data_IF_476098983715
#
_entry.id   IF_476098983715
#
_cell.length_a   1.000
_cell.length_b   1.000
_cell.length_c   1.000
_cell.angle_alpha   90.00
_cell.angle_beta   90.00
_cell.angle_gamma   90.00
#
_symmetry.space_group_name_H-M   'P 1'
#
loop_
_entity.id
_entity.type
_entity.pdbx_description
1 polymer ?
#
# COMPACT_ATOMS: atom_id res chain seq x y z
N UNK A 1 6.86 -6.55 -17.71
CA UNK A 1 5.72 -5.94 -16.59
C UNK A 1 5.74 -4.16 -16.69
N UNK A 2 6.75 -3.48 -16.60
CA UNK A 2 6.35 -1.99 -16.46
C UNK A 2 5.42 -1.18 -17.67
N UNK A 3 5.31 -1.83 -18.52
CA UNK A 3 4.29 -1.56 -19.60
C UNK A 3 2.94 -1.72 -18.89
N UNK A 4 2.66 -2.98 -18.44
CA UNK A 4 1.43 -3.40 -17.99
C UNK A 4 0.83 -2.76 -16.92
N UNK A 5 1.97 -2.35 -15.75
CA UNK A 5 1.50 -1.82 -15.02
C UNK A 5 1.56 -0.44 -14.78
N UNK A 6 2.10 0.23 -16.01
CA UNK A 6 1.49 1.91 -16.18
C UNK A 6 0.11 1.32 -16.88
N UNK A 7 -0.09 0.69 -17.73
CA UNK A 7 -1.62 0.50 -18.08
C UNK A 7 -2.95 0.44 -17.12
N UNK A 8 -2.05 -0.10 -16.42
CA UNK A 8 -3.41 -0.79 -14.75
C UNK A 8 -3.52 0.88 -14.53
N UNK A 9 -2.57 1.13 -13.88
CA UNK A 9 -2.97 3.05 -13.15
C UNK A 9 -3.09 4.00 -14.46
N UNK A 10 -2.60 3.93 -15.75
CA UNK A 10 -3.82 4.55 -16.65
C UNK A 10 -5.21 4.87 -16.59
N UNK A 11 -5.59 2.87 -16.33
CA UNK A 11 -7.06 2.53 -16.43
C UNK A 11 -7.51 3.62 -14.55
N UNK A 12 -6.84 3.40 -13.69
CA UNK A 12 -7.10 4.53 -12.80
C UNK A 12 -7.89 5.87 -13.25
N UNK A 13 -6.58 6.52 -13.63
CA UNK A 13 -6.78 7.86 -13.70
C UNK A 13 -7.88 8.15 -15.15
N UNK A 14 -8.34 7.45 -15.77
CA UNK A 14 -9.07 7.61 -16.64
C UNK A 14 -10.42 7.18 -16.11
N UNK A 15 -10.86 6.23 -14.91
CA UNK A 15 -11.97 6.01 -13.80
C UNK A 15 -13.11 5.71 -14.32
N UNK A 16 -13.31 5.46 -15.75
CA UNK A 16 -14.62 4.95 -16.41
C UNK A 16 -14.89 3.65 -15.64
N UNK A 17 -16.29 3.26 -15.96
CA UNK A 17 -16.62 1.81 -16.11
C UNK A 17 -16.44 1.07 -16.66
N UNK A 18 -16.00 1.23 -17.88
CA UNK A 18 -15.43 0.25 -18.86
C UNK A 18 -14.10 -0.07 -18.46
N UNK A 19 -12.82 0.76 -18.26
CA UNK A 19 -11.75 0.58 -17.06
C UNK A 19 -11.93 0.05 -15.92
N UNK A 20 -12.84 0.09 -14.99
CA UNK A 20 -13.18 -0.98 -14.13
C UNK A 20 -13.33 -2.06 -14.77
N UNK A 21 -14.13 -2.55 -15.34
CA UNK A 21 -14.49 -3.87 -16.04
C UNK A 21 -13.19 -4.80 -16.82
N UNK A 22 -12.23 -3.88 -17.47
CA UNK A 22 -11.27 -4.43 -17.82
C UNK A 22 -9.98 -4.41 -16.81
N UNK A 23 -10.16 -4.55 -15.63
CA UNK A 23 -9.16 -4.33 -14.32
C UNK A 23 -9.87 -5.87 -14.06
N UNK A 24 -10.99 -5.93 -13.54
CA UNK A 24 -12.10 -6.78 -13.33
C UNK A 24 -12.07 -8.03 -13.70
N UNK A 25 -11.81 -8.27 -14.97
CA UNK A 25 -12.04 -9.13 -16.01
C UNK A 25 -10.15 -10.14 -15.64
N UNK A 26 -9.20 -8.90 -15.93
CA UNK A 26 -7.42 -9.41 -15.35
C UNK A 26 -7.72 -9.90 -14.41
N UNK A 27 -7.89 -9.41 -13.30
CA UNK A 27 -7.55 -10.16 -12.03
C UNK A 27 -7.98 -11.51 -11.51
N UNK A 28 -9.23 -12.55 -11.90
CA UNK A 28 -8.98 -13.30 -11.56
C UNK A 28 -8.01 -14.59 -12.94
N UNK A 29 -7.14 -13.62 -13.39
CA UNK A 29 -6.61 -14.30 -14.80
C UNK A 29 -4.63 -14.92 -13.45
N UNK A 30 -4.83 -16.03 -13.06
CA UNK A 30 -3.41 -16.76 -12.54
C UNK A 30 -2.33 -16.98 -13.49
N UNK A 31 -2.79 -16.47 -14.58
CA UNK A 31 -1.54 -16.78 -15.55
C UNK A 31 -0.31 -15.50 -15.10
N UNK A 32 -1.23 -14.55 -14.67
CA UNK A 32 -0.19 -13.14 -14.28
C UNK A 32 0.27 -13.55 -12.70
N UNK A 33 1.33 -12.47 -12.60
CA UNK A 33 2.29 -12.66 -11.40
C UNK A 33 1.64 -12.47 -10.47
N UNK A 34 1.59 -12.90 -9.22
CA UNK A 34 1.08 -12.00 -7.85
C UNK A 34 1.44 -10.65 -7.86
N UNK A 35 2.60 -9.72 -8.43
CA UNK A 35 2.56 -8.52 -8.07
C UNK A 35 1.59 -7.62 -9.33
N UNK A 36 1.69 -8.67 -10.64
CA UNK A 36 0.33 -7.85 -11.05
C UNK A 36 -0.90 -8.14 -10.77
N UNK A 37 -1.17 -8.72 -10.04
CA UNK A 37 -2.79 -9.37 -9.54
C UNK A 37 -2.62 -8.43 -8.42
N UNK A 38 -1.66 -8.22 -7.52
CA UNK A 38 -1.70 -7.23 -6.50
C UNK A 38 -2.14 -5.63 -6.87
N UNK A 39 -1.35 -5.33 -8.05
CA UNK A 39 -1.69 -3.91 -8.42
C UNK A 39 -2.78 -3.77 -8.54
N UNK A 40 -3.39 -4.92 -9.45
CA UNK A 40 -5.03 -4.82 -10.23
C UNK A 40 -5.98 -4.53 -9.49
N UNK A 41 -5.85 -5.68 -7.59
CA UNK A 41 -6.27 -5.46 -6.38
C UNK A 41 -6.43 -4.42 -6.08
N UNK A 42 -5.22 -3.68 -5.97
CA UNK A 42 -5.00 -2.50 -5.53
C UNK A 42 -5.56 -1.45 -6.10
N UNK A 43 -5.36 -0.89 -7.77
CA UNK A 43 -6.36 0.10 -8.50
C UNK A 43 -7.55 -0.56 -7.97
N UNK A 44 -8.25 -1.61 -8.20
CA UNK A 44 -9.90 -1.68 -8.21
C UNK A 44 -9.84 -1.11 -7.52
N UNK A 45 -9.40 -1.28 -6.26
CA UNK A 45 -9.73 -0.54 -4.52
C UNK A 45 -9.97 0.69 -4.58
N UNK A 46 -8.98 1.72 -5.42
CA UNK A 46 -9.28 2.55 -5.70
C UNK A 46 -9.98 3.29 -6.49
N UNK A 47 -11.47 2.39 -7.07
CA UNK A 47 -11.97 2.89 -8.19
C UNK A 47 -13.51 3.40 -6.98
N UNK A 48 -13.36 3.01 -5.58
CA UNK A 48 -14.42 2.41 -4.64
C UNK A 48 -15.96 2.13 -5.26
N UNK A 49 -15.93 1.40 -6.26
CA UNK A 49 -16.97 0.89 -6.80
C UNK A 49 -17.82 -0.37 -6.42
N UNK A 50 -18.95 -0.87 -5.68
CA UNK A 50 -19.40 -1.60 -5.52
C UNK A 50 -19.67 -2.68 -6.24
N UNK A 51 -19.72 -2.71 -7.34
CA UNK A 51 -19.45 -3.63 -8.60
C UNK A 51 -18.78 -4.17 -8.51
N UNK A 52 -17.24 -4.03 -8.21
CA UNK A 52 -16.07 -4.33 -8.02
C UNK A 52 -16.51 -5.68 -6.61
N UNK A 53 -16.79 -5.98 -5.43
CA UNK A 53 -17.01 -6.16 -4.35
C UNK A 53 -16.95 -8.20 -5.11
N UNK A 54 -17.46 -8.69 -5.67
CA UNK A 54 -18.03 -9.72 -6.05
C UNK A 54 -16.85 -10.25 -6.48
N UNK A 55 -15.83 -9.86 -7.28
CA UNK A 55 -14.55 -10.45 -7.69
C UNK A 55 -13.58 -10.31 -6.71
N UNK A 56 -13.69 -9.27 -5.96
CA UNK A 56 -12.39 -8.86 -4.69
C UNK A 56 -12.77 -10.44 -3.68
N UNK A 57 -14.02 -10.41 -3.46
CA UNK A 57 -14.44 -11.56 -2.42
C UNK A 57 -13.90 -12.72 -2.77
N UNK A 58 -14.31 -13.06 -4.14
CA UNK A 58 -13.88 -14.21 -4.58
C UNK A 58 -11.92 -14.50 -4.52
N UNK A 59 -11.25 -13.30 -5.07
CA UNK A 59 -10.14 -13.66 -4.85
C UNK A 59 -9.67 -13.81 -3.09
N UNK A 60 -10.61 -13.42 -2.35
CA UNK A 60 -10.05 -12.91 -0.76
C UNK A 60 -10.20 -14.94 -0.40
N UNK A 61 -11.49 -15.70 -0.79
CA UNK A 61 -11.29 -16.35 -0.40
C UNK A 61 -10.99 -17.73 -1.38
N UNK A 62 -9.87 -17.58 -2.45
CA UNK A 62 -9.41 -18.64 -2.86
C UNK A 62 -8.12 -18.65 -1.84
N UNK A 63 -8.53 -19.50 -1.11
CA UNK A 63 -7.25 -19.95 -0.19
C UNK A 63 -6.39 -20.79 -0.84
N UNK A 64 -6.03 -21.25 -2.10
CA UNK A 64 -5.11 -22.05 -2.47
C UNK A 64 -4.32 -20.51 -3.35
N UNK A 65 -4.96 -19.69 -3.26
CA UNK A 65 -3.70 -18.70 -3.89
C UNK A 65 -3.16 -17.75 -2.98
N UNK A 66 -1.99 -16.62 -3.41
CA UNK A 66 -1.00 -16.31 -2.82
C UNK A 66 -1.71 -15.47 -1.90
N UNK A 67 -1.06 -15.26 -0.43
CA UNK A 67 -1.15 -14.00 0.23
C UNK A 67 -1.23 -12.92 -0.19
N UNK A 68 -0.15 -12.44 -0.90
CA UNK A 68 0.03 -11.30 -1.27
C UNK A 68 -1.28 -10.43 -2.15
N UNK A 69 -1.79 -11.36 -2.96
CA UNK A 69 -3.27 -11.09 -3.38
C UNK A 69 -4.14 -10.96 -3.09
N UNK A 70 -4.36 -12.05 -2.20
CA UNK A 70 -5.47 -11.56 -0.66
C UNK A 70 -5.35 -10.82 -0.22
N UNK A 71 -4.49 -10.50 0.59
CA UNK A 71 -4.55 -9.92 1.77
C UNK A 71 -4.71 -7.81 0.89
N UNK A 72 -4.28 -8.12 -0.29
CA UNK A 72 -4.40 -6.69 -1.54
C UNK A 72 -6.20 -6.43 -1.70
N UNK A 73 -7.13 -7.68 -2.20
CA UNK A 73 -8.06 -8.21 -2.33
C UNK A 73 -8.85 -7.47 -1.21
N UNK A 74 -8.82 -7.71 0.41
CA UNK A 74 -8.85 -7.26 1.44
C UNK A 74 -9.05 -5.87 1.75
N UNK A 75 -7.79 -5.38 1.35
CA UNK A 75 -7.54 -3.72 1.77
C UNK A 75 -8.71 -3.13 0.49
N UNK A 76 -8.49 -3.67 -1.06
CA UNK A 76 -9.25 -2.83 -1.63
C UNK A 76 -10.77 -3.06 -1.57
N UNK A 77 -11.58 -3.95 -0.41
CA UNK A 77 -12.56 -3.98 -0.17
C UNK A 77 -13.23 -2.85 0.92
N UNK A 78 -11.90 -2.93 1.78
CA UNK A 78 -12.16 -1.88 2.95
C UNK A 78 -12.31 -0.65 2.46
N UNK A 79 -11.13 -0.47 1.20
CA UNK A 79 -10.93 0.97 0.64
C UNK A 79 -12.63 1.07 -0.25
N UNK A 80 -13.27 0.42 -0.85
CA UNK A 80 -14.87 0.27 -1.07
C UNK A 80 -15.91 1.04 -0.19
N UNK A 81 -16.02 -0.04 1.31
CA UNK A 81 -16.52 0.34 2.47
C UNK A 81 -17.84 -0.47 2.37
N UNK A 82 -18.39 -1.47 1.48
CA UNK A 82 -19.55 -1.78 1.27
C UNK A 82 -19.63 -2.53 2.39
N UNK A 83 -21.10 -2.58 2.94
CA UNK A 83 -21.26 -3.50 4.17
C UNK A 83 -21.66 -4.88 3.57
N UNK A 84 -21.89 -5.55 2.87
CA UNK A 84 -22.08 -6.51 2.30
C UNK A 84 -20.83 -7.95 2.45
N UNK A 85 -19.71 -6.97 2.20
CA UNK A 85 -18.41 -7.55 2.66
C UNK A 85 -17.78 -7.77 3.53
N UNK A 86 -18.75 -7.50 4.84
CA UNK A 86 -18.52 -7.48 6.16
C UNK A 86 -18.49 -9.08 6.53
N UNK A 87 -19.24 -9.76 5.98
CA UNK A 87 -18.93 -11.32 6.63
C UNK A 87 -17.52 -12.02 6.19
N UNK A 88 -17.06 -11.73 5.06
CA UNK A 88 -16.23 -12.25 4.52
C UNK A 88 -15.31 -12.08 5.00
N UNK A 89 -15.27 -10.53 5.10
CA UNK A 89 -13.95 -9.84 6.13
C UNK A 89 -13.67 -10.54 7.36
N UNK A 90 -15.14 -10.61 8.11
CA UNK A 90 -14.85 -11.47 9.36
C UNK A 90 -14.75 -12.68 9.20
N UNK A 91 -14.71 -13.51 8.52
CA UNK A 91 -14.20 -14.71 8.33
C UNK A 91 -12.98 -14.94 8.04
N UNK A 92 -12.15 -13.93 7.46
CA UNK A 92 -11.04 -14.24 6.76
C UNK A 92 -10.09 -13.38 7.90
N UNK A 93 -10.42 -12.69 8.73
CA UNK A 93 -9.65 -11.83 9.92
C UNK A 93 -9.59 -13.14 10.70
N UNK A 94 -9.63 -14.04 10.75
CA UNK A 94 -8.95 -15.16 11.34
C UNK A 94 -7.94 -16.30 10.19
N UNK A 95 -7.72 -15.88 9.36
CA UNK A 95 -6.91 -16.50 7.94
C UNK A 95 -5.66 -17.25 8.72
N UNK A 96 -4.89 -18.49 8.11
CA UNK A 96 -4.10 -18.74 8.26
C UNK A 96 -2.43 -18.37 7.88
N UNK A 97 -2.70 -17.02 6.64
CA UNK A 97 -1.88 -16.22 6.50
C UNK A 97 -1.91 -14.88 7.36
N UNK A 98 -1.15 -14.81 8.15
CA UNK A 98 -1.10 -13.52 9.02
C UNK A 98 -1.60 -12.06 8.26
N UNK A 99 -1.07 -12.00 7.37
CA UNK A 99 -0.97 -10.77 6.12
C UNK A 99 -2.82 -10.68 5.74
N UNK A 100 -3.54 -11.39 5.61
CA UNK A 100 -4.83 -11.36 5.16
C UNK A 100 -5.55 -11.14 6.70
N UNK A 101 -5.81 -12.33 7.64
CA UNK A 101 -5.97 -11.98 8.86
C UNK A 101 -5.82 -10.60 9.35
N UNK A 102 -4.88 -9.89 9.35
CA UNK A 102 -5.06 -8.77 9.99
C UNK A 102 -5.07 -7.44 8.49
N UNK A 103 -5.17 -7.68 7.57
CA UNK A 103 -5.69 -6.93 6.61
C UNK A 103 -7.05 -6.72 6.69
N UNK A 104 -7.97 -8.33 6.82
CA UNK A 104 -8.93 -8.37 6.93
C UNK A 104 -9.89 -7.40 8.17
N UNK A 105 -8.92 -7.27 9.20
CA UNK A 105 -9.23 -7.04 10.28
C UNK A 105 -9.08 -5.58 10.50
N UNK A 106 -8.44 -4.80 9.75
CA UNK A 106 -8.52 -3.66 9.27
C UNK A 106 -9.01 -2.97 8.84
N UNK A 107 -9.81 -3.98 7.62
CA UNK A 107 -10.60 -3.73 6.45
C UNK A 107 -12.07 -3.41 7.48
N UNK A 108 -12.54 -4.74 7.46
CA UNK A 108 -13.49 -4.44 9.21
C UNK A 108 -13.78 -3.51 9.48
N UNK A 109 -12.56 -2.74 10.41
CA UNK A 109 -12.81 -1.70 10.86
C UNK A 109 -12.76 -0.78 10.27
N UNK A 110 -12.19 -0.80 8.83
CA UNK A 110 -12.74 0.96 8.28
C UNK A 110 -13.67 0.89 7.21
N UNK A 111 -14.88 -0.77 6.99
CA UNK A 111 -16.02 -0.18 6.66
C UNK A 111 -16.91 0.08 8.20
N UNK A 112 -16.60 -0.64 9.39
CA UNK A 112 -17.34 0.00 10.36
C UNK A 112 -17.24 1.11 10.78
N UNK A 113 -16.06 1.92 10.29
CA UNK A 113 -15.71 3.53 10.48
C UNK A 113 -16.85 4.12 9.66
N UNK A 114 -16.51 3.65 8.33
CA UNK A 114 -17.09 4.98 7.61
C UNK A 114 -19.12 4.74 8.00
N UNK A 115 -19.39 3.47 8.56
CA UNK A 115 -20.64 3.50 8.46
C UNK A 115 -21.22 4.02 9.41
N UNK A 116 -20.74 4.05 10.44
CA UNK A 116 -20.74 4.58 11.76
C UNK A 116 -21.00 6.41 11.78
N UNK A 117 -21.39 6.74 10.95
CA UNK A 117 -21.33 8.30 10.19
C UNK A 117 -19.83 9.50 10.54
N UNK A 118 -18.83 9.09 10.50
CA UNK A 118 -17.84 9.36 10.39
C UNK A 118 -17.19 10.00 9.41
N UNK A 119 -18.42 10.50 8.56
CA UNK A 119 -18.31 10.85 7.04
C UNK A 119 -17.61 12.44 6.89
N UNK A 120 -16.45 12.23 6.59
CA UNK A 120 -15.19 13.19 6.33
C UNK A 120 -15.71 15.00 6.48
N UNK A 121 -17.18 15.43 6.37
CA UNK A 121 -17.40 16.53 6.25
C UNK A 121 -17.19 17.45 7.62
N UNK A 122 -17.47 16.99 8.94
CA UNK A 122 -17.17 18.20 9.79
C UNK A 122 -15.95 17.90 10.44
N UNK A 123 -14.76 16.56 10.50
CA UNK A 123 -14.18 16.31 10.99
C UNK A 123 -12.70 16.32 10.07
N UNK A 124 -13.08 16.52 9.08
CA UNK A 124 -11.66 16.51 8.01
C UNK A 124 -10.67 17.66 8.37
N UNK A 125 -11.41 19.01 8.81
CA UNK A 125 -10.34 20.19 9.18
C UNK A 125 -9.33 20.25 10.16
N UNK A 126 -9.95 19.38 10.93
CA UNK A 126 -9.23 18.53 12.32
C UNK A 126 -8.18 17.73 11.93
N UNK A 127 -8.38 16.79 11.08
CA UNK A 127 -7.48 15.76 10.97
C UNK A 127 -6.42 16.31 10.07
N UNK A 128 -5.36 14.98 10.32
CA UNK A 128 -4.44 15.69 9.17
C UNK A 128 -4.45 14.91 7.59
N UNK A 129 -4.90 15.53 7.05
CA UNK A 129 -5.35 15.43 5.43
C UNK A 129 -4.20 14.51 4.59
N UNK A 130 -5.21 13.82 4.60
CA UNK A 130 -4.30 13.07 3.04
C UNK A 130 -3.96 13.82 1.97
N UNK A 131 -2.64 14.21 1.60
CA UNK A 131 -2.22 15.40 0.19
C UNK A 131 -2.42 13.96 -0.79
N UNK A 132 -1.90 12.65 -0.88
CA UNK A 132 -1.69 11.43 -1.69
C UNK A 132 -3.17 11.49 -2.26
N UNK A 133 -3.45 10.78 -3.47
CA UNK A 133 -4.24 10.32 -4.76
C UNK A 133 -4.99 9.01 -4.16
N UNK A 134 -4.92 8.45 -2.87
CA UNK A 134 -5.31 7.08 -2.05
C UNK A 134 -5.63 6.71 -1.01
N UNK A 135 -6.95 5.82 -1.16
CA UNK A 135 -7.76 5.70 0.17
C UNK A 135 -6.75 4.99 1.20
N UNK A 136 -6.67 5.67 1.80
CA UNK A 136 -5.92 4.62 3.14
C UNK A 136 -6.80 3.83 4.07
N UNK A 137 -6.07 2.80 4.34
CA UNK A 137 -6.38 1.54 5.57
C UNK A 137 -6.87 2.11 6.95
N UNK A 138 -6.60 3.21 7.12
CA UNK A 138 -6.97 3.51 8.46
C UNK A 138 -7.04 5.45 8.55
N UNK A 139 -8.06 5.80 9.13
CA UNK A 139 -8.22 7.63 8.80
C UNK A 139 -6.87 8.04 9.74
N UNK A 140 -6.37 9.31 9.56
CA UNK A 140 -4.86 9.68 9.70
C UNK A 140 -5.99 10.55 11.75
N UNK A 141 -4.80 10.75 12.17
CA UNK A 141 -5.19 11.09 13.39
C UNK A 141 -5.30 12.64 13.30
N UNK A 142 -6.18 13.52 14.49
CA UNK A 142 -6.62 14.65 14.75
C UNK A 142 -4.78 15.34 14.72
N UNK A 143 -5.05 16.35 14.11
CA UNK A 143 -4.05 17.56 13.86
C UNK A 143 -3.37 17.98 15.03
N UNK A 144 -4.16 17.55 16.35
CA UNK A 144 -3.74 18.03 17.30
C UNK A 144 -2.73 17.51 18.41
N UNK A 145 -2.54 16.59 17.75
CA UNK A 145 -1.22 14.92 18.03
C UNK A 145 -0.13 15.41 17.61
N UNK A 146 1.06 15.70 18.76
CA UNK A 146 2.73 16.14 18.38
C UNK A 146 2.74 15.11 17.96
N UNK A 147 4.26 14.74 16.52
CA UNK A 147 4.80 14.18 15.87
C UNK A 147 5.52 13.10 17.03
N UNK A 148 5.82 13.45 17.93
CA UNK A 148 6.30 12.19 19.29
C UNK A 148 5.09 11.35 19.63
N UNK A 149 3.89 12.01 19.85
CA UNK A 149 3.02 11.18 20.22
C UNK A 149 2.39 10.52 19.32
N UNK A 150 2.46 10.50 18.14
CA UNK A 150 1.89 9.82 16.95
C UNK A 150 3.21 8.56 16.79
N UNK A 151 4.53 8.92 16.95
CA UNK A 151 5.46 8.21 16.85
C UNK A 151 5.46 7.25 17.83
N UNK A 152 4.90 7.81 19.16
CA UNK A 152 4.87 7.13 20.44
C UNK A 152 3.38 5.64 20.56
N UNK A 153 2.42 5.97 19.52
CA UNK A 153 1.61 5.48 19.28
C UNK A 153 2.00 4.31 18.22
N UNK A 154 2.83 4.78 17.26
CA UNK A 154 3.32 3.88 15.87
C UNK A 154 3.71 2.66 16.69
N UNK A 155 4.80 3.02 17.15
CA UNK A 155 5.77 2.11 18.37
C UNK A 155 5.22 1.46 19.55
N UNK A 156 3.86 1.40 19.66
CA UNK A 156 3.95 0.66 20.68
C UNK A 156 2.66 -0.44 20.12
N UNK A 157 3.53 -1.48 20.55
CA UNK A 157 3.07 -2.92 19.92
C UNK A 157 1.48 -3.74 21.19
N UNK A 158 1.65 -2.69 21.58
CA UNK A 158 0.23 -3.37 22.88
C UNK A 158 -1.51 -2.47 22.54
N UNK A 159 -1.03 -1.72 20.97
CA UNK A 159 -2.40 -0.96 21.28
C UNK A 159 -2.43 -1.41 19.48
N UNK A 160 -3.88 -1.26 19.16
CA UNK A 160 -4.20 -2.06 17.95
C UNK A 160 -3.61 -1.37 16.72
N UNK A 161 -3.70 -2.68 15.81
CA UNK A 161 -2.61 -2.23 14.45
C UNK A 161 -3.58 -1.23 13.80
N UNK A 162 -5.25 -0.78 13.96
CA UNK A 162 -5.95 0.09 13.38
C UNK A 162 -5.18 1.56 14.50
N UNK A 163 -4.88 1.82 15.53
CA UNK A 163 -4.66 3.61 15.61
C UNK A 163 -3.16 3.23 14.95
N UNK A 164 -2.15 2.33 15.23
CA UNK A 164 -0.62 2.44 14.46
C UNK A 164 -0.96 2.92 13.37
N UNK A 165 -1.91 2.22 12.61
CA UNK A 165 -2.22 2.55 11.05
C UNK A 165 -2.39 4.07 11.08
N UNK A 166 -3.19 4.49 12.12
CA UNK A 166 -3.63 6.24 12.07
C UNK A 166 -2.66 7.19 12.17
N UNK A 167 -1.76 6.37 13.47
CA UNK A 167 -0.82 7.27 13.78
C UNK A 167 0.54 7.19 12.27
N UNK A 168 0.53 6.08 11.50
CA UNK A 168 1.79 6.21 10.45
C UNK A 168 1.00 6.76 9.52
N UNK A 169 -0.08 6.96 8.78
CA UNK A 169 -0.43 7.44 8.20
C UNK A 169 -1.21 9.39 8.09
N UNK A 170 -1.19 9.40 9.72
CA UNK A 170 -0.65 11.20 10.25
C UNK A 170 0.90 11.46 10.18
N UNK A 171 1.66 10.52 10.21
CA UNK A 171 3.56 10.68 10.06
C UNK A 171 3.83 10.60 8.79
N UNK A 172 2.96 10.26 7.70
CA UNK A 172 2.75 10.13 6.00
C UNK A 172 3.09 11.72 5.42
N UNK A 173 1.35 11.86 6.38
CA UNK A 173 0.42 13.20 6.13
C UNK A 173 1.83 14.80 6.53
N UNK A 174 2.22 14.58 7.54
CA UNK A 174 3.61 15.17 7.94
C UNK A 174 4.57 15.37 7.29
N UNK A 175 4.91 15.17 5.71
CA UNK A 175 6.34 15.04 4.88
C UNK A 175 6.56 16.58 4.19
N UNK A 176 6.97 17.31 4.99
CA UNK A 176 7.41 18.71 4.82
C UNK A 176 8.92 18.70 5.07
N UNK A 177 9.56 20.17 4.66
CA UNK A 177 10.98 20.52 4.77
C UNK A 177 11.31 20.34 6.18
N UNK A 178 10.92 19.60 6.91
CA UNK A 178 11.42 19.18 8.30
C UNK A 178 10.19 17.85 8.78
N UNK A 179 10.23 17.04 7.63
CA UNK A 179 10.45 15.80 7.70
C UNK A 179 11.62 14.86 7.88
N UNK A 180 12.50 14.94 8.91
CA UNK A 180 13.25 14.34 9.51
C UNK A 180 12.42 13.36 10.78
N UNK A 181 12.20 14.09 11.39
CA UNK A 181 11.44 13.12 12.94
C UNK A 181 10.45 12.31 12.26
N UNK A 182 9.33 12.78 11.22
CA UNK A 182 8.61 11.83 10.77
C UNK A 182 9.41 10.26 10.04
N UNK A 183 10.07 10.75 9.38
CA UNK A 183 11.13 9.73 8.84
C UNK A 183 11.64 9.06 9.89
N UNK A 184 12.27 9.48 10.54
CA UNK A 184 12.83 8.95 11.70
C UNK A 184 11.57 7.57 12.35
N UNK A 185 10.74 8.48 13.09
CA UNK A 185 9.78 7.14 13.86
C UNK A 185 8.88 6.48 12.59
N UNK A 186 8.99 6.54 11.69
CA UNK A 186 8.74 5.21 10.29
C UNK A 186 9.60 4.75 10.40
N UNK A 187 11.18 5.15 9.99
CA UNK A 187 12.11 4.05 10.01
C UNK A 187 12.25 3.22 11.17
N UNK A 188 12.03 3.35 12.58
CA UNK A 188 11.97 2.55 13.63
C UNK A 188 10.94 1.54 13.92
N UNK A 189 9.89 1.92 12.70
CA UNK A 189 9.06 1.07 13.00
C UNK A 189 8.70 -0.10 12.21
N UNK A 190 10.13 -0.53 11.36
CA UNK A 190 10.61 -1.82 10.90
C UNK A 190 11.71 -2.82 11.47
N UNK A 191 11.30 -2.56 12.65
CA UNK A 191 11.64 -3.83 13.73
C UNK A 191 10.20 -4.21 14.11
N UNK A 192 8.99 -4.22 13.60
CA UNK A 192 8.13 -4.38 14.30
C UNK A 192 7.45 -5.72 14.26
N UNK A 193 7.31 -6.88 14.60
CA UNK A 193 7.03 -8.27 13.93
C UNK A 193 6.23 -8.30 12.87
N UNK A 194 4.88 -7.65 12.94
CA UNK A 194 3.99 -7.91 11.42
C UNK A 194 4.57 -7.34 10.06
N UNK A 195 4.76 -8.26 9.42
CA UNK A 195 5.31 -8.18 7.80
C UNK A 195 4.23 -7.05 7.04
N UNK A 196 3.18 -7.66 7.33
CA UNK A 196 1.74 -6.56 6.78
C UNK A 196 2.52 -4.67 7.57
N UNK A 197 2.90 -5.03 8.85
CA UNK A 197 3.08 -3.29 9.37
C UNK A 197 4.34 -3.21 8.43
N UNK A 198 4.99 -3.75 8.50
CA UNK A 198 6.87 -3.29 7.80
C UNK A 198 6.12 -3.09 6.06
N UNK A 199 5.54 -3.76 5.31
CA UNK A 199 5.00 -3.24 4.44
C UNK A 199 4.58 -2.37 4.35
N UNK A 200 3.21 -1.58 4.79
CA UNK A 200 2.97 -0.43 5.35
C UNK A 200 3.80 0.84 5.12
N UNK A 201 4.59 0.79 6.29
CA UNK A 201 5.37 1.33 6.46
C UNK A 201 6.70 1.26 4.89
N UNK A 202 6.73 0.73 4.29
CA UNK A 202 7.47 0.93 3.24
C UNK A 202 6.99 1.65 2.16
N UNK A 203 5.17 1.68 2.01
CA UNK A 203 4.67 2.08 1.34
C UNK A 203 4.49 3.61 1.36
N UNK A 204 4.10 3.73 2.71
CA UNK A 204 4.55 5.01 3.29
C UNK A 204 5.45 5.57 2.86
N UNK A 205 6.89 5.09 3.02
CA UNK A 205 7.94 6.01 2.55
C UNK A 205 8.11 5.93 1.11
N UNK A 206 7.57 5.03 0.57
CA UNK A 206 7.31 5.63 -0.85
C UNK A 206 6.91 6.47 -1.80
N UNK A 207 5.03 6.95 -0.95
CA UNK A 207 4.50 7.84 -1.26
C UNK A 207 5.30 9.43 -0.81
N UNK A 208 5.58 9.38 0.72
CA UNK A 208 6.63 10.59 0.84
C UNK A 208 7.33 11.02 -0.28
N UNK A 209 8.64 10.12 -0.98
CA UNK A 209 9.25 10.16 -1.98
C UNK A 209 10.25 11.16 -1.94
N UNK A 210 10.76 10.76 -0.43
CA UNK A 210 11.68 11.89 0.52
C UNK A 210 13.13 11.28 0.24
N UNK A 211 14.03 11.60 -0.33
CA UNK A 211 15.33 10.70 0.10
C UNK A 211 16.07 10.05 1.12
N UNK A 212 15.55 10.83 2.18
CA UNK A 212 15.80 10.55 3.47
C UNK A 212 15.19 9.40 3.90
N UNK A 213 14.73 8.19 3.11
CA UNK A 213 13.91 7.15 3.53
C UNK A 213 15.11 6.26 2.95
N UNK A 214 15.67 6.33 2.04
CA UNK A 214 16.23 5.34 1.25
C UNK A 214 17.29 4.41 2.33
N UNK A 215 18.09 5.05 3.31
CA UNK A 215 19.18 4.46 3.62
C UNK A 215 18.29 2.84 4.14
N UNK A 216 17.10 3.25 5.15
CA UNK A 216 16.17 2.42 5.92
C UNK A 216 15.48 1.61 4.67
N UNK A 217 14.83 1.88 3.80
CA UNK A 217 14.52 0.94 2.85
C UNK A 217 15.44 0.20 2.35
N UNK A 218 16.95 0.62 1.66
CA UNK A 218 17.79 -0.21 1.44
C UNK A 218 18.08 -1.36 2.27
N UNK A 219 18.37 -1.16 3.37
CA UNK A 219 18.55 -2.03 4.12
C UNK A 219 17.24 -2.89 4.57
N UNK A 220 16.06 -2.71 3.88
CA UNK A 220 15.15 -3.65 4.38
C UNK A 220 14.90 -4.48 2.61
N UNK A 221 15.39 -3.75 1.69
CA UNK A 221 15.52 -4.78 0.61
C UNK A 221 16.88 -5.69 0.45
N UNK A 222 17.75 -5.61 0.96
CA UNK A 222 19.08 -6.19 1.11
C UNK A 222 19.36 -7.29 1.61
N UNK A 223 17.51 -7.08 3.07
CA UNK A 223 17.67 -8.49 4.21
C UNK A 223 17.06 -9.39 3.38
N UNK A 224 18.11 -10.49 2.89
CA UNK A 224 17.30 -11.37 2.92
C UNK A 224 16.60 -12.76 3.61
N UNK A 225 16.85 -12.05 5.09
CA UNK A 225 15.72 -13.25 5.87
C UNK A 225 14.35 -11.93 6.28
N UNK A 226 14.60 -11.04 5.50
CA UNK A 226 13.06 -9.91 5.63
C UNK A 226 11.84 -10.20 4.70
N UNK A 227 10.70 -10.62 4.95
CA UNK A 227 9.64 -11.27 4.54
C UNK A 227 9.56 -10.45 3.11
N UNK A 228 9.44 -11.17 2.18
CA UNK A 228 9.12 -11.10 0.23
C UNK A 228 8.36 -9.85 0.33
N UNK A 229 7.34 -9.69 0.56
CA UNK A 229 6.09 -8.98 0.97
C UNK A 229 6.73 -7.18 1.02
N UNK A 230 7.75 -7.22 2.26
CA UNK A 230 8.07 -6.13 2.92
C UNK A 230 8.97 -5.70 1.28
N UNK A 231 10.37 -6.71 1.00
CA UNK A 231 11.13 -6.32 0.50
C UNK A 231 10.77 -6.01 -1.09
N UNK A 232 9.47 -6.23 -1.88
CA UNK A 232 8.73 -5.53 -2.93
C UNK A 232 8.40 -4.34 -2.58
N UNK A 233 7.73 -3.75 -1.33
CA UNK A 233 7.00 -2.64 -1.38
C UNK A 233 8.14 -1.80 -0.83
N UNK A 234 9.40 -2.59 -0.27
CA UNK A 234 10.63 -1.36 -0.46
C UNK A 234 11.23 -1.41 -1.67
N UNK A 235 11.31 -2.10 -2.68
CA UNK A 235 11.62 -1.86 -3.96
C UNK A 235 10.61 -0.78 -4.86
N UNK A 236 9.48 -0.91 -4.46
CA UNK A 236 8.71 -0.15 -5.27
C UNK A 236 8.72 1.37 -5.00
N UNK A 237 9.31 1.12 -3.38
CA UNK A 237 9.52 2.94 -2.68
C UNK A 237 10.53 3.20 -3.16
N UNK A 238 11.74 2.90 -3.43
CA UNK A 238 13.00 3.17 -3.67
C UNK A 238 12.97 3.75 -5.25
N UNK A 239 11.83 2.81 -6.17
CA UNK A 239 11.58 3.39 -7.27
C UNK A 239 10.83 4.69 -7.54
N UNK A 240 10.12 4.95 -6.77
CA UNK A 240 9.24 6.50 -6.42
C UNK A 240 9.94 7.27 -6.14
N UNK A 241 11.25 7.32 -5.24
CA UNK A 241 12.46 7.99 -5.26
C UNK A 241 12.94 8.46 -6.12
N UNK A 242 13.76 7.32 -6.59
CA UNK A 242 14.02 7.41 -7.93
C UNK A 242 15.28 8.20 -7.97
N UNK A 243 16.40 8.34 -6.62
CA UNK A 243 17.98 8.66 -6.57
C UNK A 243 18.97 7.67 -7.63
N UNK A 244 19.81 8.20 -7.62
CA UNK A 244 21.22 7.09 -8.70
C UNK A 244 21.40 6.23 -7.56
N UNK A 245 21.27 6.21 -6.09
CA UNK A 245 21.64 5.08 -5.07
C UNK A 245 20.13 4.49 -4.96
N UNK A 246 19.16 4.44 -4.99
CA UNK A 246 17.86 3.82 -5.44
C UNK A 246 18.17 2.74 -6.82
N UNK A 247 18.06 3.66 -8.06
CA UNK A 247 18.95 2.65 -9.26
C UNK A 247 19.73 1.85 -9.19
N UNK A 248 20.55 1.98 -8.50
CA UNK A 248 21.60 1.29 -8.18
C UNK A 248 21.32 -0.13 -7.96
N UNK A 249 21.01 -0.10 -6.53
CA UNK A 249 20.39 -0.96 -5.75
C UNK A 249 19.28 -2.23 -6.24
N UNK A 250 18.24 -1.01 -7.09
CA UNK A 250 17.40 -1.95 -7.63
C UNK A 250 18.00 -3.09 -9.02
N UNK A 251 18.77 -1.84 -9.37
CA UNK A 251 19.68 -3.50 -10.75
C UNK A 251 20.50 -4.60 -9.93
N UNK A 252 20.89 -4.66 -8.86
CA UNK A 252 21.48 -5.56 -8.28
C UNK A 252 20.22 -6.52 -7.82
N UNK A 253 18.94 -6.24 -7.34
CA UNK A 253 17.70 -6.88 -7.35
C UNK A 253 16.99 -7.74 -8.29
N UNK A 254 17.23 -6.83 -9.17
CA UNK A 254 16.39 -7.71 -10.62
C UNK A 254 16.95 -9.49 -10.53
N UNK A 255 17.74 -9.49 -10.17
CA UNK A 255 18.22 -11.54 -9.77
C UNK A 255 17.78 -11.66 -8.52
N UNK A 256 17.00 -11.03 -7.56
CA UNK A 256 16.29 -11.46 -6.41
C UNK A 256 15.77 -13.26 -6.61
N UNK A 257 15.84 -13.88 -5.22
CA UNK A 257 15.07 -15.02 -4.72
C UNK A 257 13.84 -15.08 -5.25
N UNK A 258 13.00 -14.71 -4.85
CA UNK A 258 11.33 -14.29 -4.95
C UNK A 258 11.33 -13.57 -6.44
N UNK A 259 10.21 -13.77 -6.86
CA UNK A 259 9.28 -13.51 -8.29
C UNK A 259 8.88 -12.14 -7.82
N UNK A 260 8.52 -11.68 -7.17
CA UNK A 260 7.79 -10.65 -6.69
C UNK A 260 9.14 -9.32 -6.52
N UNK A 261 9.87 -9.64 -6.24
CA UNK A 261 11.04 -8.53 -5.66
C UNK A 261 12.08 -8.37 -6.91
N UNK A 262 11.94 -9.11 -7.45
CA UNK A 262 12.70 -8.66 -9.47
C UNK A 262 11.48 -8.07 -10.06
N UNK A 263 10.41 -8.54 -9.93
CA UNK A 263 9.04 -7.87 -10.98
C UNK A 263 9.28 -6.16 -10.31
N UNK A 264 8.91 -6.15 -8.99
CA UNK A 264 8.99 -4.37 -8.52
C UNK A 264 10.27 -4.60 -8.63
N UNK A 265 11.55 -4.61 -8.59
CA UNK A 265 12.64 -3.99 -9.16
C UNK A 265 12.47 -3.87 -10.40
N UNK A 266 12.12 -4.78 -11.55
CA UNK A 266 11.64 -4.19 -12.92
C UNK A 266 10.68 -3.07 -13.17
N UNK A 267 9.70 -3.04 -12.49
CA UNK A 267 8.63 -1.91 -12.11
C UNK A 267 9.19 -0.55 -11.74
N UNK A 268 10.08 -0.10 -10.85
CA UNK A 268 10.84 0.68 -10.05
C UNK A 268 11.76 1.16 -11.37
N UNK A 269 12.56 0.59 -12.13
CA UNK A 269 13.22 0.83 -12.25
C UNK A 269 12.85 1.35 -14.11
N UNK A 270 11.72 0.77 -14.06
CA UNK A 270 10.69 1.40 -15.32
C UNK A 270 10.31 3.23 -15.05
N UNK A 271 9.83 2.95 -13.81
CA UNK A 271 8.64 3.86 -13.52
C UNK A 271 10.11 5.27 -13.21
N UNK A 272 11.51 5.16 -13.17
CA UNK A 272 12.90 5.96 -12.75
C UNK A 272 13.18 6.34 -14.48
N UNK A 273 13.51 5.70 -15.23
CA UNK A 273 13.40 5.49 -16.75
C UNK A 273 12.32 6.07 -17.53
N UNK A 274 11.06 6.19 -17.07
CA UNK A 274 10.09 6.96 -16.90
C UNK A 274 9.90 8.28 -17.17
N UNK A 275 10.35 8.81 -15.98
CA UNK A 275 10.79 10.27 -15.04
C UNK A 275 12.39 10.65 -15.56
N UNK A 276 13.20 10.11 -16.44
CA UNK A 276 14.41 10.56 -16.24
C UNK A 276 14.14 11.00 -17.35
N UNK A 277 13.53 10.47 -18.65
CA UNK A 277 13.19 10.94 -20.54
C UNK A 277 12.93 12.80 -19.95
N UNK A 278 13.58 13.15 -20.93
CA UNK A 278 12.81 14.65 -21.09
C UNK A 278 11.74 14.34 -21.88
N UNK A 279 10.37 15.01 -21.07
CA UNK A 279 9.18 15.04 -22.17
C UNK A 279 9.65 15.64 -23.50
N UNK A 280 9.64 14.46 -24.49
CA UNK A 280 9.97 15.01 -25.29
C UNK A 280 8.56 16.24 -26.04
N UNK A 281 9.25 16.93 -26.08
CA UNK A 281 8.08 18.23 -27.10
C UNK A 281 7.68 17.81 -27.74
N UNK A 282 6.62 17.52 -28.08
CA UNK A 282 5.57 16.99 -28.68
C UNK A 282 4.14 16.98 -28.10
N UNK A 283 2.79 17.39 -28.95
CA UNK A 283 2.56 18.08 -29.86
C UNK A 283 1.53 18.49 -29.97
#
# INVERSE_FOLDING_TARGET
MGKRTRAVFYLRTRGGKDDLQVLLEALPNKKDSELMRHELAYVIGQFQDVDACPVLEAVLADVDDDCMVRHEAAEALGAIGDASSIDILERFSHDAALEVAETCALALRLVKYKHAGHDASEAADEMDRNPYYSVDPAPAMPKSKSTDELQAILLDTSRSMFDRYRAMFSLRNRNTEDAALPTQALASAFQDTSALFRHEIAYVMGQMANPVTVPALKEVLINEAEHRMVRHEAAEALGAIGTAECEDILKVYLKDAHQVVRESCEVALDIIDYWAQPQAQNA
#
